data_IF_583215238881
#
_entry.id   IF_583215238881
#
_cell.length_a   1.000
_cell.length_b   1.000
_cell.length_c   1.000
_cell.angle_alpha   90.00
_cell.angle_beta   90.00
_cell.angle_gamma   90.00
#
_symmetry.space_group_name_H-M   'P 1'
#
loop_
_entity.id
_entity.type
_entity.pdbx_description
1 polymer ?
#
# COMPACT_ATOMS: atom_id res chain seq x y z
N UNK A 1 -13.31 5.03 -12.95
CA UNK A 1 -12.39 4.17 -12.68
C UNK A 1 -12.73 3.47 -11.40
N UNK A 2 -12.15 2.64 -10.87
CA UNK A 2 -12.66 2.56 -9.37
C UNK A 2 -12.41 3.42 -8.40
N UNK A 3 -12.78 3.39 -7.54
CA UNK A 3 -12.74 4.29 -6.31
C UNK A 3 -11.59 3.71 -6.05
N UNK A 4 -10.73 4.37 -4.91
CA UNK A 4 -9.26 3.87 -3.61
C UNK A 4 -9.81 2.71 -2.73
N UNK A 5 -10.53 2.74 -2.36
CA UNK A 5 -11.10 1.34 -1.53
C UNK A 5 -11.13 -0.15 -2.50
N UNK A 6 -12.20 0.26 -3.81
CA UNK A 6 -12.10 -0.67 -4.84
C UNK A 6 -10.71 -1.16 -5.59
N UNK A 7 -9.83 -0.40 -5.66
CA UNK A 7 -8.48 -1.01 -6.47
C UNK A 7 -7.59 -0.91 -5.32
N UNK A 8 -7.63 -0.79 -4.04
CA UNK A 8 -6.77 -1.54 -2.68
C UNK A 8 -7.15 -3.10 -2.34
N UNK A 9 -8.34 -3.09 -2.57
CA UNK A 9 -9.10 -4.56 -2.32
C UNK A 9 -8.46 -5.60 -3.41
N UNK A 10 -8.21 -5.09 -4.69
CA UNK A 10 -7.66 -5.78 -5.98
C UNK A 10 -6.36 -6.01 -5.73
N UNK A 11 -5.46 -5.01 -5.38
CA UNK A 11 -3.81 -5.07 -5.24
C UNK A 11 -3.79 -6.37 -3.75
N UNK A 12 -4.53 -5.97 -2.80
CA UNK A 12 -5.00 -6.70 -1.89
C UNK A 12 -5.09 -8.47 -2.10
N UNK A 13 -6.04 -8.75 -2.90
CA UNK A 13 -6.23 -9.76 -3.56
C UNK A 13 -5.35 -10.52 -4.58
N UNK A 14 -4.68 -9.62 -5.34
CA UNK A 14 -3.21 -10.38 -6.03
C UNK A 14 -2.07 -10.92 -5.33
N UNK A 15 -1.83 -9.81 -4.04
CA UNK A 15 -0.64 -9.97 -3.42
C UNK A 15 -1.11 -11.10 -2.31
N UNK A 16 -2.22 -11.37 -1.67
CA UNK A 16 -2.57 -12.84 -1.06
C UNK A 16 -2.13 -13.68 -2.31
N UNK A 17 -2.55 -13.91 -3.16
CA UNK A 17 -2.61 -15.01 -4.25
C UNK A 17 -1.20 -15.25 -4.24
N UNK A 18 -0.61 -14.63 -4.37
CA UNK A 18 0.93 -14.71 -4.85
C UNK A 18 1.54 -15.46 -3.82
N UNK A 19 1.48 -14.93 -2.58
CA UNK A 19 2.24 -14.86 -1.26
C UNK A 19 1.69 -16.50 -1.26
N UNK A 20 0.61 -17.09 -1.14
CA UNK A 20 -0.19 -18.34 -0.94
C UNK A 20 0.93 -19.49 -2.23
N UNK A 21 0.79 -18.99 -3.55
CA UNK A 21 1.20 -19.44 -4.44
C UNK A 21 3.16 -19.62 -3.91
N UNK A 22 3.65 -18.99 -3.26
CA UNK A 22 4.83 -18.59 -3.16
C UNK A 22 5.00 -20.32 -1.83
N UNK A 23 4.11 -19.97 -0.88
CA UNK A 23 3.96 -21.28 0.06
C UNK A 23 3.45 -22.32 -0.19
N UNK A 24 3.11 -22.31 -1.33
CA UNK A 24 2.56 -23.93 -1.82
C UNK A 24 3.77 -24.55 -3.06
N UNK A 25 4.64 -24.09 -3.16
CA UNK A 25 5.41 -23.96 -4.25
C UNK A 25 7.12 -24.56 -3.31
N UNK A 26 7.57 -25.67 -4.20
CA UNK A 26 9.25 -26.17 -3.79
C UNK A 26 10.08 -25.82 -4.83
N UNK A 27 9.66 -25.13 -5.87
CA UNK A 27 10.21 -24.95 -7.28
C UNK A 27 11.30 -23.87 -7.07
N UNK A 28 12.40 -23.69 -6.99
CA UNK A 28 13.65 -22.77 -6.94
C UNK A 28 13.03 -21.54 -7.77
N UNK A 29 13.27 -21.82 -8.97
CA UNK A 29 12.92 -20.84 -10.57
C UNK A 29 11.44 -20.33 -10.45
N UNK A 30 10.23 -21.02 -9.72
CA UNK A 30 8.99 -20.77 -9.36
C UNK A 30 9.20 -19.81 -8.14
N UNK A 31 9.76 -19.73 -6.90
CA UNK A 31 10.04 -18.80 -5.57
C UNK A 31 10.87 -17.66 -5.88
N UNK A 32 12.19 -17.52 -7.12
CA UNK A 32 12.69 -16.43 -6.92
C UNK A 32 11.48 -15.70 -8.21
N UNK A 33 10.86 -15.92 -9.25
CA UNK A 33 9.72 -15.45 -10.14
C UNK A 33 8.80 -14.78 -8.92
N UNK A 34 7.99 -16.01 -8.16
CA UNK A 34 7.27 -14.96 -6.99
C UNK A 34 7.70 -13.96 -6.53
N UNK A 35 8.79 -13.98 -5.69
CA UNK A 35 9.61 -13.17 -4.98
C UNK A 35 9.56 -11.71 -5.64
N UNK A 36 10.69 -11.94 -6.95
CA UNK A 36 10.51 -10.22 -7.74
C UNK A 36 9.32 -9.82 -7.91
N UNK A 37 8.00 -10.84 -7.93
CA UNK A 37 6.56 -10.15 -8.17
C UNK A 37 6.11 -9.78 -7.35
N UNK A 38 6.12 -10.77 -6.26
CA UNK A 38 5.60 -9.78 -5.11
C UNK A 38 6.48 -8.81 -4.31
N UNK A 39 7.81 -8.43 -4.23
CA UNK A 39 8.04 -7.15 -4.42
C UNK A 39 7.79 -5.74 -4.82
N UNK A 40 7.63 -6.31 -5.86
CA UNK A 40 6.95 -5.44 -7.32
C UNK A 40 5.61 -4.61 -6.40
N UNK A 41 4.62 -5.71 -6.10
CA UNK A 41 3.66 -5.95 -6.14
C UNK A 41 3.10 -4.95 -4.38
N UNK A 42 3.99 -5.77 -3.47
CA UNK A 42 3.89 -4.81 -2.62
C UNK A 42 4.89 -3.51 -2.17
N UNK A 43 5.50 -3.03 -2.73
CA UNK A 43 6.61 -1.99 -3.15
C UNK A 43 5.32 -0.73 -3.85
N UNK A 44 4.51 -1.28 -4.67
CA UNK A 44 3.81 -0.09 -5.53
C UNK A 44 2.57 -0.27 -4.53
N UNK A 45 2.00 -0.75 -3.68
CA UNK A 45 0.94 -0.78 -3.16
C UNK A 45 0.85 0.24 -1.90
N UNK A 46 1.85 -0.35 -1.26
CA UNK A 46 2.66 0.63 0.18
C UNK A 46 2.78 2.08 -0.30
N UNK A 47 3.54 1.99 -1.37
CA UNK A 47 4.07 2.99 -2.00
C UNK A 47 2.70 3.96 -2.33
N UNK A 48 1.49 3.74 -2.84
CA UNK A 48 0.55 4.58 -3.35
C UNK A 48 -0.66 4.76 -2.03
N UNK A 49 -0.43 4.11 -1.03
CA UNK A 49 -0.71 3.85 0.12
C UNK A 49 -0.15 5.44 0.95
N UNK A 50 0.81 5.14 1.34
CA UNK A 50 1.99 6.10 2.13
C UNK A 50 1.59 7.47 1.08
N UNK A 51 1.62 7.42 0.17
CA UNK A 51 1.72 8.99 -0.95
C UNK A 51 0.50 9.48 -1.02
N UNK A 52 -0.44 8.51 -0.80
CA UNK A 52 -1.96 9.44 -1.42
C UNK A 52 -3.24 9.11 -0.70
N UNK A 53 -2.98 7.66 0.06
CA UNK A 53 -4.29 7.34 0.54
C UNK A 53 -4.47 7.56 2.27
N UNK A 54 -3.09 7.57 3.03
CA UNK A 54 -2.84 6.96 4.14
C UNK A 54 -2.77 8.98 4.69
N UNK A 55 -2.59 9.78 3.68
CA UNK A 55 -2.37 11.10 4.17
C UNK A 55 -3.50 12.07 4.26
N UNK A 56 -4.63 11.45 3.53
CA UNK A 56 -6.02 11.79 3.26
C UNK A 56 -6.75 11.54 4.46
N UNK A 57 -6.47 9.61 4.47
CA UNK A 57 -7.10 9.47 5.68
C UNK A 57 -7.21 9.84 7.29
N UNK A 58 -6.08 10.18 7.24
CA UNK A 58 -5.07 10.67 8.34
C UNK A 58 -5.86 12.39 8.85
N UNK A 59 -5.40 13.06 7.75
CA UNK A 59 -6.02 14.42 7.88
C UNK A 59 -7.42 14.32 7.98
N UNK A 60 -8.70 13.34 7.63
CA UNK A 60 -10.19 13.11 7.35
C UNK A 60 -10.08 12.71 8.76
N UNK A 61 -9.05 11.60 9.48
CA UNK A 61 -9.73 11.27 10.99
C UNK A 61 -8.86 11.89 11.72
N UNK A 62 -8.48 12.88 11.45
CA UNK A 62 -7.86 13.61 13.22
C UNK A 62 -8.73 14.69 13.64
N UNK A 63 -8.57 14.23 15.33
CA UNK A 63 -9.72 14.57 16.02
C UNK A 63 -10.58 13.62 16.37
N UNK A 64 -10.32 12.51 15.51
CA UNK A 64 -11.45 11.06 15.78
C UNK A 64 -10.71 10.08 16.81
N UNK A 65 -11.55 8.83 17.31
CA UNK A 65 -10.87 8.11 17.97
C UNK A 65 -10.55 6.77 16.88
N UNK A 66 -9.97 7.24 15.50
CA UNK A 66 -9.97 6.09 14.76
C UNK A 66 -8.29 6.73 14.01
N UNK A 67 -7.96 8.14 14.60
CA UNK A 67 -6.23 8.54 14.10
C UNK A 67 -5.34 7.08 14.50
N UNK A 68 -5.86 6.36 15.30
CA UNK A 68 -4.84 5.17 15.71
C UNK A 68 -4.51 4.44 14.50
N UNK A 69 -5.69 3.99 13.95
CA UNK A 69 -5.68 2.66 12.39
C UNK A 69 -4.64 3.04 11.66
N UNK A 70 -4.11 4.64 11.11
CA UNK A 70 -3.02 5.28 10.34
C UNK A 70 -1.60 4.59 11.06
N UNK A 71 -1.69 4.79 12.18
CA UNK A 71 0.11 4.40 12.57
C UNK A 71 -0.10 2.47 13.13
N UNK A 72 -1.29 2.26 13.25
CA UNK A 72 -0.88 0.68 13.25
C UNK A 72 -0.98 0.08 11.82
N UNK A 73 -1.20 0.64 10.82
CA UNK A 73 -0.70 0.68 9.44
C UNK A 73 0.45 0.96 9.25
N UNK A 74 0.80 2.05 9.62
CA UNK A 74 2.28 2.51 9.28
C UNK A 74 3.37 1.39 9.87
N UNK A 75 2.68 0.79 10.87
CA UNK A 75 4.33 0.06 11.80
C UNK A 75 4.05 -1.37 10.97
N UNK A 76 2.82 -2.02 10.31
CA UNK A 76 2.65 -3.10 9.62
C UNK A 76 3.12 -3.14 8.43
N UNK A 77 3.50 -1.84 7.62
CA UNK A 77 4.13 -1.92 6.32
C UNK A 77 5.71 -1.60 6.85
N UNK A 78 5.82 -0.84 8.13
CA UNK A 78 7.55 -1.28 8.58
C UNK A 78 7.98 -2.91 8.96
N UNK A 79 7.12 -3.54 9.50
CA UNK A 79 7.76 -4.95 9.94
C UNK A 79 7.74 -5.73 7.65
N UNK A 80 6.79 -5.59 7.17
CA UNK A 80 6.40 -5.91 6.26
C UNK A 80 8.15 -5.24 5.28
N UNK A 81 8.77 -3.92 5.65
CA UNK A 81 9.69 -3.63 5.08
C UNK A 81 11.14 -4.12 5.64
N UNK A 82 10.83 -4.72 6.53
CA UNK A 82 11.98 -5.49 7.19
C UNK A 82 12.17 -7.31 6.81
N UNK A 83 10.90 -7.58 6.86
CA UNK A 83 10.56 -9.50 6.12
C UNK A 83 11.01 -9.72 4.86
N UNK A 84 10.33 -8.57 3.89
CA UNK A 84 10.10 -9.08 2.48
C UNK A 84 12.40 -8.80 2.10
N UNK A 85 12.78 -8.06 2.29
CA UNK A 85 14.35 -8.14 1.99
C UNK A 85 14.89 -9.25 2.30
N UNK A 86 14.55 -9.79 4.02
CA UNK A 86 14.69 -10.67 4.69
C UNK A 86 14.73 -11.93 4.23
N UNK A 87 13.32 -12.24 3.70
CA UNK A 87 13.06 -13.54 2.62
C UNK A 87 13.39 -13.62 1.46
N UNK A 88 14.11 -12.29 0.42
CA UNK A 88 14.78 -12.85 -0.74
C UNK A 88 16.04 -12.50 -0.77
N UNK A 89 16.56 -12.60 0.80
CA UNK A 89 18.48 -12.71 0.58
C UNK A 89 18.35 -14.56 1.57
N UNK A 90 17.10 -15.04 1.55
CA UNK A 90 17.22 -16.65 2.03
C UNK A 90 17.01 -17.34 1.12
N UNK A 91 17.83 -18.49 0.96
CA UNK A 91 17.99 -19.56 -0.19
C UNK A 91 16.83 -20.24 -0.22
N UNK A 92 16.69 -20.16 -1.53
CA UNK A 92 14.92 -20.39 -2.09
C UNK A 92 14.96 -22.18 -1.80
N UNK A 93 15.74 -22.68 -1.00
CA UNK A 93 15.79 -24.52 -1.02
C UNK A 93 15.38 -24.42 0.43
N UNK A 94 15.68 -23.71 1.34
CA UNK A 94 15.92 -23.59 2.63
C UNK A 94 14.90 -23.61 3.73
N UNK A 95 14.53 -24.43 4.88
CA UNK A 95 13.72 -24.14 5.45
C UNK A 95 13.68 -22.43 6.08
N UNK A 96 14.71 -21.73 6.05
CA UNK A 96 14.87 -20.56 6.85
C UNK A 96 13.65 -19.88 5.61
N UNK A 97 13.81 -19.76 4.03
CA UNK A 97 13.23 -19.23 3.81
C UNK A 97 11.83 -19.44 3.71
N UNK A 98 10.94 -20.63 3.95
CA UNK A 98 9.78 -21.55 4.06
C UNK A 98 9.18 -20.75 5.15
N UNK A 99 9.86 -20.68 6.65
CA UNK A 99 9.45 -20.04 7.62
C UNK A 99 9.19 -18.65 7.16
N UNK A 100 10.00 -17.74 6.74
CA UNK A 100 10.22 -16.14 6.05
C UNK A 100 9.20 -15.96 5.32
N UNK A 101 8.83 -17.14 4.54
CA UNK A 101 7.35 -16.68 3.31
C UNK A 101 6.28 -17.29 3.99
N UNK A 102 6.02 -17.85 4.98
CA UNK A 102 5.11 -18.12 6.26
C UNK A 102 4.65 -16.98 6.78
N UNK A 103 5.73 -15.99 7.52
CA UNK A 103 5.58 -14.82 8.30
C UNK A 103 4.64 -13.63 7.50
N UNK A 104 5.42 -13.43 6.28
CA UNK A 104 5.74 -12.60 5.28
C UNK A 104 4.21 -12.97 4.54
N UNK A 105 3.20 -13.78 4.78
CA UNK A 105 1.93 -14.18 4.49
C UNK A 105 1.33 -14.00 5.60
N UNK A 106 1.46 -14.09 6.65
CA UNK A 106 0.63 -14.50 8.09
C UNK A 106 0.39 -12.32 8.06
N UNK A 107 1.60 -11.80 8.14
CA UNK A 107 1.51 -10.08 7.84
C UNK A 107 0.63 -9.92 7.20
N UNK A 108 0.90 -10.15 5.98
CA UNK A 108 -0.56 -9.60 5.17
C UNK A 108 -1.57 -9.61 5.43
N UNK A 109 -1.98 -11.24 5.46
CA UNK A 109 -3.23 -11.51 5.42
C UNK A 109 -4.04 -10.78 6.82
N UNK A 110 -2.88 -10.38 8.18
CA UNK A 110 -3.43 -9.30 9.48
C UNK A 110 -4.12 -7.96 9.11
N UNK A 111 -2.45 -7.44 8.62
CA UNK A 111 -3.04 -6.05 7.47
C UNK A 111 -4.30 -6.03 6.76
N UNK A 112 -3.55 -7.03 5.64
CA UNK A 112 -5.38 -6.50 4.97
C UNK A 112 -6.63 -6.79 6.01
N UNK A 113 -6.29 -7.86 6.66
CA UNK A 113 -7.84 -8.10 7.37
C UNK A 113 -8.55 -6.53 8.31
N UNK A 114 -7.49 -5.99 8.94
CA UNK A 114 -7.47 -4.81 9.88
C UNK A 114 -8.01 -3.48 9.08
N UNK A 115 -7.29 -3.96 8.08
CA UNK A 115 -7.44 -2.18 6.76
C UNK A 115 -8.75 -2.40 6.24
N UNK A 116 -9.60 -3.16 5.58
CA UNK A 116 -10.51 -3.81 4.91
C UNK A 116 -11.79 -3.66 5.73
N UNK A 117 -11.28 -4.42 7.00
CA UNK A 117 -12.39 -4.29 8.16
C UNK A 117 -12.78 -2.80 8.79
N UNK A 118 -11.53 -2.26 9.36
CA UNK A 118 -11.94 -0.95 10.08
C UNK A 118 -11.54 0.22 9.50
N UNK A 119 -10.34 0.37 8.82
CA UNK A 119 -9.88 1.33 7.84
C UNK A 119 -10.98 1.66 7.16
N UNK A 120 -10.89 0.89 6.12
CA UNK A 120 -11.99 0.90 4.90
C UNK A 120 -13.46 1.32 5.07
N UNK A 121 -13.99 0.93 6.34
CA UNK A 121 -15.45 1.37 6.79
C UNK A 121 -15.31 2.83 7.24
N UNK A 122 -14.15 2.89 8.42
CA UNK A 122 -14.05 4.64 8.58
C UNK A 122 -13.79 5.27 7.01
N UNK A 123 -12.93 5.14 6.31
CA UNK A 123 -12.62 5.62 5.11
C UNK A 123 -14.27 6.16 4.40
N UNK A 124 -14.92 5.43 4.43
CA UNK A 124 -16.14 5.37 3.48
C UNK A 124 -17.29 6.29 4.79
N UNK A 125 -17.29 6.11 5.79
CA UNK A 125 -17.59 7.32 6.98
C UNK A 125 -17.17 8.72 6.62
N UNK A 126 -15.52 8.62 6.33
CA UNK A 126 -14.74 9.97 6.01
C UNK A 126 -15.10 11.11 5.14
N UNK A 127 -14.99 10.10 3.84
CA UNK A 127 -15.18 10.25 2.26
C UNK A 127 -16.46 9.82 1.56
N UNK A 128 -17.00 11.22 0.66
CA UNK A 128 -17.92 11.10 0.21
C UNK A 128 -18.00 10.02 -1.04
N UNK A 129 -18.79 9.32 -2.53
CA UNK A 129 -18.28 8.69 -3.07
C UNK A 129 -17.57 9.52 -4.23
N UNK A 130 -17.18 10.70 -4.43
CA UNK A 130 -16.63 11.46 -5.04
C UNK A 130 -15.10 11.70 -4.63
N UNK A 131 -15.12 11.92 -3.50
CA UNK A 131 -13.67 11.85 -3.06
C UNK A 131 -12.99 10.38 -2.92
N UNK A 132 -13.88 9.68 -2.49
CA UNK A 132 -13.03 8.21 -3.05
C UNK A 132 -13.10 7.80 -4.05
N UNK A 133 -13.45 8.42 -5.75
CA UNK A 133 -13.03 8.07 -6.47
C UNK A 133 -11.65 8.81 -7.02
N UNK A 134 -11.82 10.56 -6.06
CA UNK A 134 -10.62 11.26 -7.14
C UNK A 134 -9.38 10.58 -6.03
N UNK A 135 -9.32 10.11 -5.19
CA UNK A 135 -8.29 9.37 -4.40
C UNK A 135 -7.93 8.13 -5.03
N UNK A 136 -8.90 7.50 -5.52
CA UNK A 136 -8.51 6.32 -6.68
C UNK A 136 -7.89 6.76 -7.85
N UNK A 137 -8.35 7.87 -8.49
CA UNK A 137 -7.73 8.09 -9.79
C UNK A 137 -6.32 8.84 -9.68
N UNK A 138 -5.65 9.21 -8.54
CA UNK A 138 -4.49 9.56 -8.00
C UNK A 138 -3.68 8.42 -7.81
N UNK A 139 -4.42 7.53 -6.98
CA UNK A 139 -3.76 6.84 -6.77
C UNK A 139 -3.46 5.77 -7.74
N UNK A 140 -4.23 5.74 -8.87
CA UNK A 140 -3.59 4.94 -10.35
C UNK A 140 -3.31 5.61 -11.30
N UNK A 141 -2.85 6.52 -11.24
CA UNK A 141 -1.63 7.86 -11.70
C UNK A 141 -0.47 7.56 -10.98
N UNK A 142 -0.31 7.44 -9.74
CA UNK A 142 0.87 7.27 -9.16
C UNK A 142 1.31 5.64 -8.99
N UNK A 143 0.36 4.28 -9.44
CA UNK A 143 0.52 2.81 -9.73
C UNK A 143 1.22 3.13 -11.22
N UNK A 144 1.04 3.67 -12.13
CA UNK A 144 1.20 3.62 -13.12
C UNK A 144 2.74 4.52 -13.53
N UNK A 145 2.88 5.43 -12.74
CA UNK A 145 4.65 5.63 -12.81
C UNK A 145 5.16 4.99 -11.83
N UNK A 146 4.92 4.40 -10.39
CA UNK A 146 5.77 3.21 -9.85
C UNK A 146 6.01 2.09 -10.91
N UNK A 147 5.13 1.48 -11.14
CA UNK A 147 5.10 0.51 -12.86
C UNK A 147 5.63 0.70 -13.68
N UNK A 148 5.76 1.68 -14.46
CA UNK A 148 6.99 2.02 -15.22
C UNK A 148 8.52 2.45 -15.13
N UNK A 149 8.97 2.69 -13.82
CA UNK A 149 9.82 2.84 -12.86
C UNK A 149 10.24 1.07 -12.95
N UNK A 150 9.44 0.30 -12.65
CA UNK A 150 10.47 -1.43 -12.26
C UNK A 150 10.03 -1.38 -14.16
N UNK A 151 9.97 -1.26 -14.56
CA UNK A 151 9.91 -1.62 -16.19
C UNK A 151 10.50 -1.29 -16.37
N UNK A 152 11.96 -0.37 -16.13
CA UNK A 152 13.26 0.26 -16.36
C UNK A 152 14.51 -0.02 -15.08
N UNK A 153 15.10 -1.14 -15.80
CA UNK A 153 16.48 -1.57 -15.08
C UNK A 153 17.04 -0.06 -14.02
N UNK A 154 17.41 1.05 -14.98
CA UNK A 154 18.08 2.36 -14.49
C UNK A 154 17.35 3.10 -13.07
N UNK A 155 15.52 2.97 -13.28
CA UNK A 155 15.15 3.85 -12.70
C UNK A 155 14.23 2.79 -11.43
N UNK A 156 14.55 1.75 -11.52
CA UNK A 156 13.79 1.05 -10.44
C UNK A 156 14.33 1.57 -9.03
N UNK A 157 12.99 1.24 -8.44
CA UNK A 157 12.78 2.33 -6.85
C UNK A 157 14.03 1.35 -6.14
N UNK A 158 14.74 1.98 -5.41
CA UNK A 158 15.80 1.80 -4.63
C UNK A 158 15.11 2.24 -3.07
N UNK A 159 15.42 1.81 -1.97
CA UNK A 159 14.91 2.01 -0.73
C UNK A 159 15.00 3.63 0.06
N UNK A 160 16.05 4.13 -0.96
CA UNK A 160 16.40 5.75 -0.72
C UNK A 160 15.20 7.06 -1.33
N UNK A 161 14.05 6.49 -1.75
CA UNK A 161 13.03 7.75 -2.24
C UNK A 161 12.11 8.62 -1.52
N UNK A 162 12.29 7.87 -0.13
CA UNK A 162 11.21 8.59 0.96
C UNK A 162 11.17 10.33 0.97
N UNK A 163 12.28 11.00 0.05
CA UNK A 163 12.26 12.08 0.42
C UNK A 163 12.53 12.64 -0.95
N UNK A 164 12.09 12.19 -2.11
CA UNK A 164 12.09 12.57 -3.38
C UNK A 164 10.90 12.65 -4.18
N UNK A 165 9.98 11.71 -3.80
CA UNK A 165 8.40 11.60 -3.99
C UNK A 165 6.95 12.75 -3.66
N UNK A 166 8.05 13.69 -2.73
CA UNK A 166 6.60 14.93 -2.42
C UNK A 166 7.24 16.17 -3.54
N UNK A 167 8.63 15.75 -4.04
CA UNK A 167 8.73 16.81 -5.15
C UNK A 167 8.78 16.38 -6.67
N UNK A 168 8.17 14.76 -6.62
CA UNK A 168 7.67 14.69 -8.40
C UNK A 168 6.33 14.39 -8.15
N UNK A 169 5.77 15.30 -7.42
CA UNK A 169 3.85 15.24 -7.45
C UNK A 169 3.65 16.36 -8.28
N UNK A 170 2.69 16.06 -9.16
CA UNK A 170 2.40 17.33 -10.36
C UNK A 170 1.41 18.38 -9.74
N UNK A 171 1.58 19.50 -9.87
CA UNK A 171 1.04 20.49 -9.35
C UNK A 171 -0.63 20.16 -8.67
N UNK A 172 -1.42 19.93 -9.81
CA UNK A 172 -2.12 19.01 -9.71
C UNK A 172 -3.05 18.31 -8.43
N UNK A 173 -2.03 17.49 -7.89
CA UNK A 173 -2.18 16.65 -6.50
C UNK A 173 -1.75 17.76 -5.29
N UNK A 174 -0.55 18.44 -5.18
CA UNK A 174 -0.99 19.44 -4.59
C UNK A 174 -1.77 20.17 -3.88
N UNK A 175 -2.74 20.84 -4.80
CA UNK A 175 -4.09 21.33 -4.87
C UNK A 175 -4.97 20.39 -4.58
N UNK A 176 -5.42 19.22 -4.99
CA UNK A 176 -6.22 18.41 -4.74
C UNK A 176 -5.83 18.25 -3.03
N UNK A 177 -4.65 17.54 -2.27
CA UNK A 177 -4.46 17.50 -1.41
C UNK A 177 -4.77 18.87 -0.48
N UNK A 178 -4.71 19.95 -0.52
CA UNK A 178 -5.28 20.94 -0.03
C UNK A 178 -6.33 21.22 -0.39
N UNK A 179 -7.76 20.80 -1.16
CA UNK A 179 -8.69 20.92 -1.31
C UNK A 179 -9.46 19.72 -0.79
N UNK A 180 -8.98 18.40 -1.10
CA UNK A 180 -9.59 17.19 -0.28
C UNK A 180 -9.33 17.36 1.13
N UNK A 181 -8.58 17.82 1.69
CA UNK A 181 -7.77 18.69 3.28
C UNK A 181 -8.79 19.73 3.87
N UNK A 182 -8.92 20.26 3.01
CA UNK A 182 -10.21 21.61 2.97
C UNK A 182 -11.37 21.07 3.44
N UNK A 183 -12.07 20.78 2.71
CA UNK A 183 -13.50 20.15 2.50
C UNK A 183 -13.64 19.36 3.60
N UNK A 184 -12.36 17.81 3.50
CA UNK A 184 -12.84 17.33 5.33
C UNK A 184 -13.03 17.88 6.48
N UNK A 185 -12.18 19.07 6.29
CA UNK A 185 -12.03 19.21 7.66
C UNK A 185 -13.06 20.48 7.86
N UNK A 186 -14.43 21.49 6.60
CA UNK A 186 -14.98 21.82 6.50
C UNK A 186 -16.28 20.92 6.87
N UNK A 187 -16.53 19.68 6.70
CA UNK A 187 -17.69 18.76 7.00
C UNK A 187 -17.39 18.13 8.43
N UNK A 188 -16.07 17.98 9.39
CA UNK A 188 -15.93 17.90 10.32
C UNK A 188 -16.31 19.10 11.57
N UNK A 189 -15.98 20.16 11.14
CA UNK A 189 -16.55 21.42 11.84
C UNK A 189 -18.25 21.76 11.63
N UNK A 190 -19.13 21.19 11.13
CA UNK A 190 -20.64 20.90 10.86
C UNK A 190 -20.92 20.04 12.03
N UNK A 191 -20.29 19.55 12.05
CA UNK A 191 -21.23 18.39 13.44
C UNK A 191 -20.52 18.64 14.79
#
# INVERSE_FOLDING_TARGET
MPNAITMLKADHTKVKRLLRELNATNGVKTRERLCAEIERELKTHAQIEEEVFYPAFKAAAEKTDRENLFYEAAEEHHLVDIELPSLMAANPKSHEFEAKAKVLLDLIEHHVKEEEGQMFAAARQLFDDEQLRELGDLMQTRKELIMGMWANPLTRPVKKLQGVAHKLLPTKVKTMKATAIGKAMEAAERR
#
